data_IF_611581850606
#
_entry.id   IF_611581850606
#
_cell.length_a   1.000
_cell.length_b   1.000
_cell.length_c   1.000
_cell.angle_alpha   90.00
_cell.angle_beta   90.00
_cell.angle_gamma   90.00
#
_symmetry.space_group_name_H-M   'P 1'
#
loop_
_entity.id
_entity.type
_entity.pdbx_description
1 polymer ?
#
# COMPACT_ATOMS: atom_id res chain seq x y z
N UNK A 1 30.80 6.91 16.38
CA UNK A 1 30.41 6.64 16.36
C UNK A 1 29.28 7.24 15.56
N UNK A 2 29.04 7.29 15.29
CA UNK A 2 27.73 8.27 15.28
C UNK A 2 27.27 7.87 13.66
N UNK A 3 27.40 6.59 13.27
CA UNK A 3 26.62 6.52 12.16
C UNK A 3 25.31 6.39 11.99
N UNK A 4 25.04 5.70 12.57
CA UNK A 4 23.64 5.24 12.92
C UNK A 4 22.63 6.31 11.82
N UNK A 5 22.94 7.39 11.98
CA UNK A 5 21.87 8.20 11.55
C UNK A 5 22.80 8.96 10.13
N UNK A 6 23.25 8.04 9.88
CA UNK A 6 23.80 8.37 8.39
C UNK A 6 22.70 7.66 7.39
N UNK A 7 22.33 6.90 8.12
CA UNK A 7 21.36 6.20 6.63
C UNK A 7 20.06 6.53 7.37
N UNK A 8 19.87 7.45 6.75
CA UNK A 8 17.92 7.64 7.14
C UNK A 8 16.79 6.50 6.97
N UNK A 9 16.38 6.41 7.75
CA UNK A 9 15.14 5.61 7.10
C UNK A 9 14.54 5.83 5.85
N UNK A 10 14.10 4.59 4.93
CA UNK A 10 13.85 4.48 3.69
C UNK A 10 12.07 4.88 3.62
N UNK A 11 11.35 6.26 3.53
CA UNK A 11 10.16 6.57 3.51
C UNK A 11 9.57 7.08 2.33
N UNK A 12 8.65 6.58 1.79
CA UNK A 12 7.94 6.68 0.69
C UNK A 12 6.00 6.85 1.19
N UNK A 13 5.89 8.33 0.35
CA UNK A 13 4.38 8.77 0.30
C UNK A 13 3.88 9.13 -1.00
N UNK A 14 2.63 7.88 -1.13
CA UNK A 14 2.08 8.46 -2.25
C UNK A 14 0.85 8.35 -1.75
N UNK A 15 -0.22 9.67 -2.68
CA UNK A 15 -1.29 9.19 -2.45
C UNK A 15 -2.26 8.63 -4.25
N UNK A 16 -2.78 7.58 -4.12
CA UNK A 16 -3.40 7.26 -5.47
C UNK A 16 -5.06 7.46 -5.17
N UNK A 17 -5.60 6.43 -6.44
CA UNK A 17 -6.87 6.59 -6.51
C UNK A 17 -7.27 5.28 -7.50
N UNK A 18 -8.57 5.27 -7.15
CA UNK A 18 -9.73 4.37 -7.82
C UNK A 18 -10.94 5.23 -8.13
N UNK A 19 -11.52 4.50 -9.13
CA UNK A 19 -12.97 5.08 -9.46
C UNK A 19 -14.28 4.82 -8.67
N UNK A 20 -13.69 3.53 -8.37
CA UNK A 20 -15.03 3.02 -7.01
C UNK A 20 -14.34 2.70 -6.02
N UNK A 21 -15.69 2.49 -4.48
CA UNK A 21 -15.12 2.08 -3.54
C UNK A 21 -15.09 0.49 -3.84
N UNK A 22 -15.75 -0.11 -4.91
CA UNK A 22 -15.20 -1.65 -5.27
C UNK A 22 -14.05 -1.90 -5.23
N UNK A 23 -13.44 -1.07 -6.64
CA UNK A 23 -11.78 -1.60 -6.87
C UNK A 23 -10.98 -1.04 -5.59
N UNK A 24 -10.93 -0.51 -4.82
CA UNK A 24 -10.34 0.08 -3.91
C UNK A 24 -10.49 -0.61 -2.53
N UNK A 25 -11.72 -1.68 -2.62
CA UNK A 25 -11.50 -2.55 -1.77
C UNK A 25 -11.18 -4.03 -2.13
N UNK A 26 -11.34 -4.41 -3.71
CA UNK A 26 -10.65 -5.38 -4.12
C UNK A 26 -8.73 -4.97 -4.10
N UNK A 27 -8.23 -3.85 -3.85
CA UNK A 27 -7.45 -3.78 -3.62
C UNK A 27 -6.58 -3.95 -1.97
N UNK A 28 -7.35 -3.81 -1.88
CA UNK A 28 -7.00 -4.27 -0.14
C UNK A 28 -7.32 -5.80 -0.01
N UNK A 29 -7.98 -6.12 -0.61
CA UNK A 29 -8.46 -7.66 -0.49
C UNK A 29 -7.10 -8.48 -1.05
N UNK A 30 -6.80 -7.89 -1.75
CA UNK A 30 -4.89 -8.75 -2.88
C UNK A 30 -3.98 -8.31 -1.63
N UNK A 31 -3.90 -6.97 -0.81
CA UNK A 31 -2.82 -6.63 -0.23
C UNK A 31 -2.73 -8.02 1.01
N UNK A 32 -3.63 -8.00 1.43
CA UNK A 32 -4.09 -8.57 2.65
C UNK A 32 -3.39 -10.48 2.17
N UNK A 33 -4.17 -10.43 0.81
CA UNK A 33 -3.80 -11.66 0.48
C UNK A 33 -1.84 -11.90 0.22
N UNK A 34 -1.50 -11.08 -0.41
CA UNK A 34 -0.25 -11.21 -1.16
C UNK A 34 0.95 -11.87 0.13
N UNK A 35 0.09 -10.29 1.44
CA UNK A 35 1.14 -10.34 2.27
C UNK A 35 0.62 -10.85 3.79
N UNK A 36 0.62 -11.59 3.56
CA UNK A 36 -0.43 -12.97 4.48
C UNK A 36 0.32 -13.35 5.16
N UNK A 37 1.98 -13.64 5.18
CA UNK A 37 3.06 -13.98 5.99
C UNK A 37 3.37 -12.64 6.71
N UNK A 38 3.19 -12.14 6.61
CA UNK A 38 3.45 -10.72 7.22
C UNK A 38 2.09 -10.58 8.37
N UNK A 39 2.72 -9.75 9.37
CA UNK A 39 1.68 -9.33 10.63
C UNK A 39 0.80 -8.26 9.72
N UNK A 40 -0.18 -8.46 9.98
CA UNK A 40 -1.21 -7.31 9.12
C UNK A 40 -2.58 -7.10 10.34
N UNK A 41 -2.51 -5.59 10.38
CA UNK A 41 -3.24 -4.95 11.42
C UNK A 41 -4.33 -4.19 10.90
N UNK A 42 -5.66 -4.51 10.82
CA UNK A 42 -6.59 -3.66 9.94
C UNK A 42 -7.39 -2.71 10.99
N UNK A 43 -7.13 -1.47 10.83
CA UNK A 43 -7.98 -0.64 11.84
C UNK A 43 -9.37 -0.29 11.72
N UNK A 44 -9.68 -0.80 9.98
CA UNK A 44 -11.30 -0.98 9.54
C UNK A 44 -11.13 -1.03 8.51
N UNK A 45 -12.51 -1.03 8.05
CA UNK A 45 -12.79 -1.68 6.82
C UNK A 45 -11.97 -0.77 5.51
N UNK A 46 -11.61 0.88 5.50
CA UNK A 46 -10.93 0.83 4.50
C UNK A 46 -9.43 1.06 4.92
N UNK A 47 -8.81 0.82 6.12
CA UNK A 47 -7.36 1.06 6.47
C UNK A 47 -6.58 -0.08 6.63
N UNK A 48 -5.38 -0.27 6.48
CA UNK A 48 -4.53 -1.44 7.28
C UNK A 48 -3.22 -1.14 7.91
N UNK A 49 -2.15 -1.41 8.11
CA UNK A 49 -1.24 -1.45 8.09
C UNK A 49 -0.31 -2.97 8.22
N UNK A 50 0.53 -2.94 7.55
CA UNK A 50 1.67 -4.55 7.46
C UNK A 50 3.21 -4.20 7.89
N UNK A 51 3.50 -5.05 8.60
CA UNK A 51 4.86 -4.97 9.41
C UNK A 51 5.36 -5.97 8.80
N UNK A 52 6.45 -5.43 8.15
CA UNK A 52 7.47 -6.19 7.88
C UNK A 52 9.11 -6.09 8.30
N UNK A 53 9.95 -7.12 8.47
CA UNK A 53 10.98 -6.74 9.08
C UNK A 53 11.60 -5.41 9.09
N UNK A 54 12.17 -4.94 10.20
CA UNK A 54 12.84 -3.29 9.68
C UNK A 54 11.50 -2.40 9.30
N UNK A 55 10.74 -2.11 9.14
CA UNK A 55 9.74 -1.28 8.90
C UNK A 55 8.27 -1.60 8.66
N UNK A 56 7.22 -0.77 8.01
CA UNK A 56 5.92 -1.26 7.79
C UNK A 56 5.37 -0.11 6.50
N UNK A 57 3.92 -0.74 6.29
CA UNK A 57 3.66 0.11 5.14
C UNK A 57 2.09 0.16 5.55
N UNK A 58 1.31 1.77 5.29
CA UNK A 58 0.11 2.01 5.97
C UNK A 58 -0.54 2.24 4.78
N UNK A 59 -2.34 1.79 4.42
CA UNK A 59 -2.87 1.98 3.41
C UNK A 59 -4.27 2.73 4.19
N UNK A 60 -4.48 4.04 3.74
CA UNK A 60 -5.65 4.89 4.82
C UNK A 60 -6.07 5.63 3.17
N UNK A 61 -7.91 5.51 3.88
CA UNK A 61 -8.25 6.05 2.55
C UNK A 61 -8.58 7.57 3.33
N UNK A 62 -8.41 8.41 2.17
CA UNK A 62 -8.03 9.77 2.87
C UNK A 62 -9.59 10.69 2.03
N UNK A 63 -9.90 10.29 1.10
CA UNK A 63 -10.91 11.07 0.26
C UNK A 63 -11.99 10.26 -0.45
N UNK A 64 -13.11 10.49 -0.33
CA UNK A 64 -13.76 9.55 -0.94
C UNK A 64 -15.31 10.77 -1.53
N UNK A 65 -15.05 11.17 -2.71
CA UNK A 65 -15.74 11.66 -3.40
C UNK A 65 -16.10 11.11 -5.13
N UNK A 66 -15.88 11.71 -5.84
CA UNK A 66 -16.13 10.98 -7.18
C UNK A 66 -15.17 10.07 -7.21
N UNK A 67 -13.98 10.14 -6.68
CA UNK A 67 -12.89 8.90 -6.59
C UNK A 67 -12.68 8.89 -5.64
N UNK A 68 -12.28 7.77 -5.21
CA UNK A 68 -11.80 7.20 -4.18
C UNK A 68 -10.19 7.34 -3.69
N UNK A 69 -9.71 8.06 -2.94
CA UNK A 69 -8.03 8.39 -2.74
C UNK A 69 -7.62 8.34 -1.61
N UNK A 70 -6.92 7.31 -1.61
CA UNK A 70 -5.89 7.18 -0.44
C UNK A 70 -4.64 7.32 -0.09
N UNK A 71 -3.68 7.14 0.87
CA UNK A 71 -2.16 7.28 1.31
C UNK A 71 -1.78 6.03 1.65
N UNK A 72 -0.83 5.39 0.46
CA UNK A 72 0.05 4.70 0.96
C UNK A 72 1.66 5.08 1.29
N UNK A 73 1.31 5.13 2.69
CA UNK A 73 2.72 5.78 3.66
C UNK A 73 3.68 4.53 3.96
N UNK A 74 5.03 4.36 3.42
CA UNK A 74 5.54 3.30 3.64
C UNK A 74 7.05 3.93 4.38
N UNK A 75 7.56 3.20 5.62
CA UNK A 75 8.80 3.28 6.58
C UNK A 75 9.87 2.21 6.56
N UNK A 76 10.78 1.98 6.34
CA UNK A 76 11.93 1.14 6.39
C UNK A 76 13.15 1.42 7.14
N UNK A 77 13.76 0.31 7.47
CA UNK A 77 15.09 1.03 7.81
C UNK A 77 16.06 0.53 7.26
N UNK A 78 15.55 -0.38 6.51
CA UNK A 78 16.60 -1.33 4.50
C UNK A 78 15.80 -0.33 3.80
N UNK A 79 16.81 0.18 2.85
CA UNK A 79 16.49 0.78 1.79
C UNK A 79 15.45 -0.15 0.35
N UNK A 80 16.92 -1.45 0.97
CA UNK A 80 16.22 -1.97 -0.02
C UNK A 80 14.87 -2.69 0.22
N UNK A 81 14.94 -3.21 1.51
CA UNK A 81 13.36 -4.01 1.69
C UNK A 81 12.01 -2.57 1.52
N UNK A 82 12.68 -1.69 1.74
CA UNK A 82 11.36 -0.67 1.54
C UNK A 82 11.06 -0.51 -0.17
N UNK A 83 11.92 -0.18 -0.62
CA UNK A 83 11.87 -0.63 -2.15
C UNK A 83 11.16 -1.51 -2.93
N UNK A 84 11.33 -2.68 -2.18
CA UNK A 84 10.70 -4.10 -2.56
C UNK A 84 9.30 -4.23 -2.10
N UNK A 85 9.16 -3.95 -1.08
CA UNK A 85 7.58 -3.99 -0.81
C UNK A 85 7.00 -2.80 -1.20
N UNK A 86 7.48 -1.49 -1.55
CA UNK A 86 7.19 -0.43 -2.56
C UNK A 86 6.07 -1.16 -3.73
N UNK A 87 7.17 -1.83 -4.30
CA UNK A 87 7.07 -2.29 -5.58
C UNK A 87 6.23 -3.22 -6.02
N UNK A 88 5.95 -3.84 -4.78
CA UNK A 88 5.12 -4.62 -4.39
C UNK A 88 3.11 -4.69 -4.55
N UNK A 89 3.28 -3.30 -3.45
CA UNK A 89 2.04 -2.79 -3.45
C UNK A 89 1.71 -1.79 -4.55
N UNK A 90 2.47 -1.29 -5.24
CA UNK A 90 2.33 -0.50 -6.26
C UNK A 90 1.99 -1.69 -7.71
N UNK A 91 2.57 -2.94 -7.99
CA UNK A 91 2.39 -3.89 -8.60
C UNK A 91 0.78 -4.40 -8.39
N UNK A 92 0.40 -4.25 -7.29
CA UNK A 92 -1.34 -5.28 -7.30
C UNK A 92 -2.19 -3.65 -7.74
N UNK A 93 -1.79 -2.54 -6.77
CA UNK A 93 -2.43 -1.17 -7.84
C UNK A 93 -2.37 -1.33 -9.14
N UNK A 94 -1.42 -1.88 -10.08
CA UNK A 94 -1.74 -1.83 -11.20
C UNK A 94 -2.03 -2.69 -11.96
N UNK A 95 -2.68 -3.87 -10.60
CA UNK A 95 -3.19 -4.89 -11.60
C UNK A 95 -4.79 -4.67 -11.32
N UNK A 96 -5.44 -4.46 -10.25
CA UNK A 96 -6.05 -4.15 -9.81
C UNK A 96 -6.83 -3.18 -11.12
N UNK A 97 -6.13 -2.17 -11.38
CA UNK A 97 -6.63 -1.48 -12.39
C UNK A 97 -6.97 -1.99 -13.74
N UNK A 98 -5.95 -2.73 -14.31
CA UNK A 98 -6.29 -3.73 -15.39
C UNK A 98 -7.47 -4.01 -15.37
N UNK A 99 -7.65 -5.40 -14.17
CA UNK A 99 -8.87 -5.44 -13.94
C UNK A 99 -9.80 -5.23 -13.68
N UNK A 100 -9.80 -4.02 -13.44
CA UNK A 100 -11.46 -3.38 -13.34
C UNK A 100 -12.05 -2.88 -15.11
N UNK A 101 -10.96 -2.16 -15.55
CA UNK A 101 -10.75 -1.73 -16.98
C UNK A 101 -11.16 -3.12 -17.31
N UNK A 102 -10.79 -4.07 -17.63
CA UNK A 102 -11.67 -4.92 -18.14
C UNK A 102 -12.57 -5.66 -17.93
N UNK A 103 -13.40 -5.52 -17.04
CA UNK A 103 -14.54 -5.78 -16.41
C UNK A 103 -15.59 -4.35 -17.02
N UNK A 104 -14.98 -3.61 -17.15
CA UNK A 104 -15.90 -2.17 -17.69
C UNK A 104 -15.82 -2.64 -19.21
N UNK A 105 -15.00 -2.86 -19.90
CA UNK A 105 -15.40 -3.19 -21.50
C UNK A 105 -15.95 -4.51 -21.81
N UNK A 106 -16.12 -5.18 -20.86
CA UNK A 106 -16.75 -6.41 -21.39
C UNK A 106 -18.24 -6.33 -20.92
#
# INVERSE_FOLDING_TARGET
>A
MTYSFKSPPYHFIEYLSFDTVFAYKKFLNMIVGRFDLYQIEKHNSTSLTVYFPNGFFEIKLTEKGDDIRFEFRLKSKCTKKGKEMKEQVLKVNEFVNRIVIAECDS
#
